data_IF_440043858824
#
_entry.id   IF_440043858824
#
_cell.length_a   1.000
_cell.length_b   1.000
_cell.length_c   1.000
_cell.angle_alpha   90.00
_cell.angle_beta   90.00
_cell.angle_gamma   90.00
#
_symmetry.space_group_name_H-M   'P 1'
#
loop_
_entity.id
_entity.type
_entity.pdbx_description
1 polymer ?
#
# COMPACT_ATOMS: atom_id res chain seq x y z
N UNK A 1 -14.81 9.76 -11.91
CA UNK A 1 -14.02 8.92 -10.99
C UNK A 1 -15.42 9.53 -10.03
N UNK A 2 -15.66 8.12 -9.27
CA UNK A 2 -16.26 8.25 -7.58
C UNK A 2 -14.91 8.48 -6.45
N UNK A 3 -15.41 9.24 -5.65
CA UNK A 3 -14.32 10.09 -5.39
C UNK A 3 -14.56 9.24 -3.42
N UNK A 4 -14.93 7.47 -3.95
CA UNK A 4 -15.12 6.86 -2.81
C UNK A 4 -13.63 6.47 -2.40
N UNK A 5 -13.42 6.29 -1.59
CA UNK A 5 -12.19 5.24 -0.64
C UNK A 5 -12.60 3.88 -0.07
N UNK A 6 -11.81 2.98 -1.01
CA UNK A 6 -12.07 1.60 -0.11
C UNK A 6 -12.11 1.65 1.24
N UNK A 7 -13.47 1.33 2.14
CA UNK A 7 -13.66 0.97 3.08
C UNK A 7 -12.89 0.37 4.12
N UNK A 8 -11.88 -0.48 3.59
CA UNK A 8 -10.79 -0.99 4.44
C UNK A 8 -9.54 -0.53 3.33
N UNK A 9 -8.55 -0.09 4.53
CA UNK A 9 -7.17 -0.08 3.94
C UNK A 9 -6.03 -0.44 4.94
N UNK A 10 -4.79 -0.56 5.02
CA UNK A 10 -3.77 -1.42 5.28
C UNK A 10 -2.75 0.03 5.75
N UNK A 11 -2.94 0.53 7.28
CA UNK A 11 -1.94 0.84 7.57
C UNK A 11 -0.89 0.66 7.88
N UNK A 12 0.52 0.91 7.43
CA UNK A 12 2.46 0.83 7.39
C UNK A 12 3.30 0.88 8.38
N UNK A 13 2.97 1.40 9.30
CA UNK A 13 3.58 1.88 10.50
C UNK A 13 4.23 0.57 11.09
N UNK A 14 5.36 0.76 10.78
CA UNK A 14 6.12 -0.68 11.13
C UNK A 14 6.51 -1.98 10.48
N UNK A 15 6.14 -1.44 9.11
CA UNK A 15 6.48 -2.58 8.25
C UNK A 15 7.52 -1.99 6.92
N UNK A 16 8.62 -2.12 7.24
CA UNK A 16 9.62 -2.01 6.56
C UNK A 16 9.89 -2.67 4.90
N UNK A 17 9.43 -3.63 5.31
CA UNK A 17 9.41 -5.20 4.18
C UNK A 17 8.46 -4.93 3.10
N UNK A 18 8.84 -4.31 1.92
CA UNK A 18 8.05 -4.68 0.95
C UNK A 18 6.94 -6.02 0.43
N UNK A 19 7.89 -6.88 0.83
CA UNK A 19 6.73 -8.15 0.19
C UNK A 19 5.27 -8.19 1.34
N UNK A 20 5.66 -7.89 2.28
CA UNK A 20 4.56 -7.59 3.37
C UNK A 20 3.40 -6.78 3.05
N UNK A 21 3.71 -5.37 2.36
CA UNK A 21 2.53 -4.54 1.59
C UNK A 21 2.34 -5.44 0.34
N UNK A 22 2.99 -5.74 -0.20
CA UNK A 22 2.77 -6.72 -1.85
C UNK A 22 1.86 -7.18 -1.65
N UNK A 23 2.09 -8.68 -0.37
CA UNK A 23 0.87 -9.62 -0.27
C UNK A 23 -0.10 -9.00 -0.07
N UNK A 24 -0.32 -7.50 0.62
CA UNK A 24 -1.67 -7.22 1.53
C UNK A 24 -2.02 -6.53 -0.16
N UNK A 25 -1.54 -6.39 -1.11
CA UNK A 25 -2.43 -5.75 -2.50
C UNK A 25 -2.72 -7.05 -3.31
N UNK A 26 -1.59 -7.82 -3.35
CA UNK A 26 -2.58 -9.58 -3.97
C UNK A 26 -3.92 -10.37 -3.04
N UNK A 27 -3.79 -9.95 -1.61
CA UNK A 27 -5.07 -9.98 -1.08
C UNK A 27 -6.27 -9.02 -1.95
N UNK A 28 -5.74 -8.25 -2.60
CA UNK A 28 -7.03 -7.05 -2.68
C UNK A 28 -7.30 -5.88 -1.84
N UNK A 29 -6.47 -5.49 -1.11
CA UNK A 29 -6.25 -4.16 -0.25
C UNK A 29 -5.86 -3.24 -1.33
N UNK A 30 -6.98 -1.88 -1.82
CA UNK A 30 -6.60 -1.05 -2.71
C UNK A 30 -6.50 0.43 -1.89
N UNK A 31 -6.46 0.68 -0.31
CA UNK A 31 -5.95 1.65 0.35
C UNK A 31 -4.75 1.26 0.99
N UNK A 32 -3.49 1.77 1.06
CA UNK A 32 -2.10 1.70 1.69
C UNK A 32 -2.22 3.01 2.62
N UNK A 33 -1.89 2.91 4.08
CA UNK A 33 -1.58 4.45 4.53
C UNK A 33 -0.31 4.15 5.03
N UNK A 34 0.49 5.80 4.75
CA UNK A 34 1.93 5.57 5.30
C UNK A 34 2.14 7.10 5.19
N UNK A 35 2.99 7.03 6.21
CA UNK A 35 3.39 8.92 6.50
C UNK A 35 4.65 8.81 6.59
N UNK A 36 5.75 9.58 6.21
CA UNK A 36 6.57 10.26 6.45
C UNK A 36 7.41 10.09 7.77
N UNK A 37 6.67 10.17 8.95
CA UNK A 37 7.20 9.56 10.24
C UNK A 37 7.21 8.30 10.11
N UNK A 38 7.03 7.32 9.70
CA UNK A 38 7.21 6.09 9.66
C UNK A 38 7.80 5.77 9.03
N UNK A 39 9.06 6.04 8.10
CA UNK A 39 9.70 6.49 7.65
C UNK A 39 10.31 4.67 6.35
N UNK A 40 9.21 4.55 6.16
CA UNK A 40 8.72 3.68 5.19
C UNK A 40 7.99 3.64 3.41
N UNK A 41 8.22 4.86 3.35
CA UNK A 41 7.21 5.27 2.29
C UNK A 41 7.75 4.69 0.68
N UNK A 42 9.26 4.18 1.11
CA UNK A 42 9.84 3.80 -0.32
C UNK A 42 10.11 2.16 -0.52
N UNK A 43 9.60 1.73 0.84
CA UNK A 43 8.95 0.35 1.10
C UNK A 43 7.54 0.27 0.27
N UNK A 44 6.84 1.26 0.64
CA UNK A 44 5.62 1.43 0.08
C UNK A 44 5.22 1.53 -1.41
N UNK A 45 6.03 2.26 -1.72
CA UNK A 45 6.34 2.74 -3.47
C UNK A 45 6.93 1.52 -4.03
N UNK A 46 8.04 0.86 -3.21
CA UNK A 46 8.29 -0.46 -4.35
C UNK A 46 7.23 -1.69 -4.38
N UNK A 47 6.55 -1.78 -2.81
CA UNK A 47 5.40 -2.85 -3.39
C UNK A 47 4.48 -2.53 -4.03
N UNK A 48 4.23 -0.97 -4.43
CA UNK A 48 2.94 -0.49 -5.52
C UNK A 48 3.77 -0.92 -7.00
N UNK A 49 5.28 -0.81 -7.11
CA UNK A 49 5.45 -0.91 -8.29
C UNK A 49 6.02 -2.72 -8.75
N UNK A 50 5.84 -3.38 -7.78
CA UNK A 50 6.22 -4.74 -8.17
C UNK A 50 4.31 -5.54 -8.27
N UNK A 51 3.43 -4.40 -7.65
CA UNK A 51 2.04 -5.16 -7.90
C UNK A 51 1.66 -5.36 -9.34
N UNK A 52 1.16 -6.15 -9.49
CA UNK A 52 0.29 -6.73 -11.25
C UNK A 52 -1.16 -5.76 -10.92
N UNK A 53 -1.28 -5.25 -10.65
CA UNK A 53 -2.97 -4.01 -10.35
C UNK A 53 -2.49 -2.68 -10.92
N UNK A 54 -3.52 -2.18 -12.07
CA UNK A 54 -3.53 -0.59 -12.20
C UNK A 54 -3.62 0.50 -11.65
N UNK A 55 -2.50 1.40 -11.49
CA UNK A 55 -2.94 2.55 -10.67
C UNK A 55 -4.01 3.41 -11.47
N UNK A 56 -4.96 3.20 -10.84
CA UNK A 56 -6.39 4.17 -11.61
C UNK A 56 -6.55 5.34 -10.31
#
# INVERSE_FOLDING_TARGET
>A
MTDEFSPIGLGTMGIDDPERIAAAIEMGYRHLDTAQIYDNEEAVGEAIDRADVPRS
#
